data_IF_112549626170
#
_entry.id   IF_112549626170
#
_cell.length_a   1.000
_cell.length_b   1.000
_cell.length_c   1.000
_cell.angle_alpha   90.00
_cell.angle_beta   90.00
_cell.angle_gamma   90.00
#
_symmetry.space_group_name_H-M   'P 1'
#
loop_
_entity.id
_entity.type
_entity.pdbx_description
1 polymer ?
#
# COMPACT_ATOMS: atom_id res chain seq x y z
N UNK A 1 2.05 14.00 -20.12
CA UNK A 1 3.39 14.32 -19.63
C UNK A 1 3.62 13.72 -18.56
N UNK A 2 5.26 13.07 -19.00
CA UNK A 2 5.80 12.97 -17.41
C UNK A 2 6.52 13.52 -16.61
N UNK A 3 6.59 13.67 -15.52
CA UNK A 3 6.85 14.65 -14.28
C UNK A 3 8.33 14.44 -14.72
N UNK A 4 9.11 14.19 -15.54
CA UNK A 4 10.63 14.73 -15.95
C UNK A 4 10.76 16.02 -16.81
N UNK A 5 9.49 15.37 -18.10
CA UNK A 5 8.96 16.37 -19.46
C UNK A 5 8.62 17.95 -18.25
N UNK A 6 7.85 17.43 -17.50
CA UNK A 6 6.59 18.97 -16.52
C UNK A 6 8.27 19.53 -16.28
N UNK A 7 8.99 18.33 -15.33
CA UNK A 7 10.06 19.55 -14.48
C UNK A 7 11.40 20.29 -15.34
N UNK A 8 11.40 19.87 -16.57
CA UNK A 8 12.03 20.27 -17.61
C UNK A 8 11.79 21.78 -17.97
N UNK A 9 10.37 21.71 -18.54
CA UNK A 9 9.60 23.29 -18.65
C UNK A 9 9.62 24.21 -17.48
N UNK A 10 9.46 23.65 -16.76
CA UNK A 10 8.84 24.26 -15.18
C UNK A 10 10.07 25.06 -15.38
N UNK A 11 11.28 24.55 -15.16
CA UNK A 11 12.61 25.00 -14.78
C UNK A 11 13.40 25.83 -15.96
N UNK A 12 12.89 26.27 -17.15
CA UNK A 12 13.07 26.79 -18.09
C UNK A 12 12.18 28.41 -17.88
N UNK A 13 10.98 27.75 -17.54
CA UNK A 13 9.97 29.35 -17.14
C UNK A 13 10.05 29.91 -15.89
N UNK A 14 10.71 29.02 -14.30
CA UNK A 14 11.16 29.80 -13.25
C UNK A 14 12.40 30.35 -13.93
N UNK A 15 13.61 30.38 -14.46
CA UNK A 15 14.73 31.35 -14.84
C UNK A 15 14.27 32.64 -15.27
N UNK A 16 13.13 32.37 -15.78
CA UNK A 16 12.70 33.86 -16.63
C UNK A 16 11.52 34.28 -15.91
N UNK A 17 11.13 33.66 -14.51
CA UNK A 17 9.73 34.32 -14.43
C UNK A 17 9.97 35.59 -13.27
N UNK A 18 11.55 35.90 -12.18
CA UNK A 18 11.51 36.54 -11.30
C UNK A 18 11.02 36.35 -9.80
N UNK A 19 10.06 34.87 -10.09
CA UNK A 19 9.88 34.81 -8.31
C UNK A 19 10.46 34.14 -7.59
N UNK A 20 10.27 34.23 -6.65
CA UNK A 20 10.59 33.97 -5.39
C UNK A 20 10.34 32.09 -5.22
N UNK A 21 11.09 31.58 -4.68
CA UNK A 21 11.41 29.92 -4.02
C UNK A 21 9.85 29.45 -3.64
N UNK A 22 9.41 30.19 -2.85
CA UNK A 22 7.94 29.96 -2.01
C UNK A 22 6.85 29.87 -2.59
N UNK A 23 6.43 30.65 -4.15
CA UNK A 23 6.03 31.06 -5.10
C UNK A 23 6.25 29.79 -6.16
N UNK A 24 7.72 29.62 -6.40
CA UNK A 24 7.82 28.33 -7.83
C UNK A 24 7.62 27.38 -6.73
N UNK A 25 7.33 26.49 -5.58
CA UNK A 25 7.39 25.48 -5.09
C UNK A 25 5.82 25.81 -5.26
N UNK A 26 5.17 26.07 -4.46
CA UNK A 26 3.35 26.37 -4.90
C UNK A 26 2.93 26.06 -6.20
N UNK A 27 3.89 26.67 -6.94
CA UNK A 27 3.17 26.66 -8.32
C UNK A 27 3.68 25.29 -9.48
N UNK A 28 4.63 24.56 -9.29
CA UNK A 28 5.16 23.86 -9.32
C UNK A 28 4.66 22.35 -8.76
N UNK A 29 4.22 22.19 -7.54
CA UNK A 29 3.26 21.83 -6.84
C UNK A 29 1.57 21.58 -7.31
N UNK A 30 1.49 22.35 -8.01
CA UNK A 30 0.12 22.77 -8.72
C UNK A 30 -0.02 21.78 -9.87
N UNK A 31 0.81 22.15 -10.47
CA UNK A 31 0.84 21.98 -12.07
C UNK A 31 1.31 20.10 -11.64
N UNK A 32 1.32 19.43 -10.73
CA UNK A 32 1.76 18.03 -10.74
C UNK A 32 0.37 17.30 -10.60
N UNK A 33 0.33 16.05 -11.27
CA UNK A 33 -0.70 14.50 -11.35
C UNK A 33 -0.55 14.76 -9.82
N UNK A 34 -2.31 15.18 -9.79
CA UNK A 34 -3.34 14.93 -8.05
C UNK A 34 -2.79 13.99 -7.49
N UNK A 35 -2.43 12.67 -7.60
CA UNK A 35 -1.72 11.59 -7.06
C UNK A 35 -0.49 11.72 -6.86
N UNK A 36 0.18 12.17 -7.05
CA UNK A 36 1.63 12.27 -6.83
C UNK A 36 1.87 13.57 -5.60
N UNK A 37 0.71 14.56 -6.35
CA UNK A 37 0.73 15.74 -5.72
C UNK A 37 0.44 15.62 -3.88
N UNK A 38 -0.91 14.20 -3.83
CA UNK A 38 -0.95 13.68 -2.46
C UNK A 38 0.19 13.24 -1.65
N UNK A 39 0.82 12.14 -2.78
CA UNK A 39 2.04 11.66 -1.72
C UNK A 39 3.27 12.63 -1.39
N UNK A 40 3.02 14.00 -1.94
CA UNK A 40 4.53 15.00 -1.73
C UNK A 40 3.78 15.99 -0.11
N UNK A 41 2.69 15.83 -0.18
CA UNK A 41 2.09 16.96 0.89
C UNK A 41 2.93 16.83 2.22
N UNK A 42 3.55 15.83 2.66
CA UNK A 42 4.05 15.81 3.97
C UNK A 42 5.44 16.34 3.87
N UNK A 43 5.96 17.23 2.95
CA UNK A 43 7.29 17.62 2.40
C UNK A 43 7.43 19.42 2.33
N UNK A 44 6.50 19.66 3.27
CA UNK A 44 6.43 20.89 2.51
C UNK A 44 7.71 22.05 3.26
N UNK A 45 8.49 22.38 3.92
CA UNK A 45 8.70 22.98 4.52
C UNK A 45 10.31 23.55 5.01
N UNK A 46 11.17 22.74 4.27
CA UNK A 46 12.06 22.87 4.07
C UNK A 46 13.58 22.15 3.11
N UNK A 47 13.19 21.73 1.94
CA UNK A 47 13.75 21.28 1.19
C UNK A 47 14.47 22.15 0.10
N UNK A 48 14.02 23.02 -0.25
CA UNK A 48 13.74 23.85 -1.33
C UNK A 48 13.26 23.49 -2.95
N UNK A 49 13.29 24.36 -4.31
CA UNK A 49 12.56 24.06 -5.01
C UNK A 49 12.98 22.84 -5.88
N UNK A 50 14.72 23.03 -5.88
CA UNK A 50 15.31 21.87 -7.00
C UNK A 50 15.07 20.19 -6.14
N UNK A 51 15.22 20.57 -4.74
CA UNK A 51 15.17 19.18 -3.74
C UNK A 51 13.70 18.53 -4.23
N UNK A 52 12.86 19.60 -4.22
CA UNK A 52 11.20 19.25 -4.22
C UNK A 52 11.10 18.42 -5.83
N UNK A 53 12.05 19.37 -7.06
CA UNK A 53 11.64 18.74 -7.65
C UNK A 53 11.91 17.56 -8.20
N UNK A 54 13.20 16.73 -7.57
CA UNK A 54 13.93 15.81 -7.59
C UNK A 54 13.34 14.93 -6.98
N UNK A 55 12.83 15.03 -5.66
CA UNK A 55 11.73 14.01 -4.85
C UNK A 55 10.39 14.02 -5.80
N UNK A 56 9.66 14.54 -6.42
CA UNK A 56 8.72 14.77 -7.75
C UNK A 56 9.12 13.35 -8.73
N UNK A 57 10.45 13.79 -9.20
CA UNK A 57 10.71 13.44 -10.74
C UNK A 57 10.77 11.59 -9.42
N UNK A 58 11.66 11.17 -8.47
CA UNK A 58 12.10 10.06 -8.13
C UNK A 58 10.69 8.87 -7.29
N UNK A 59 9.70 10.22 -6.76
CA UNK A 59 8.25 9.44 -6.83
C UNK A 59 7.93 8.92 -8.11
N UNK A 60 7.69 9.62 -9.13
CA UNK A 60 6.93 9.52 -10.13
C UNK A 60 7.78 8.40 -11.06
N UNK A 61 8.71 8.37 -11.01
CA UNK A 61 9.54 6.97 -11.86
C UNK A 61 9.07 5.16 -10.62
N UNK A 62 9.42 5.74 -9.18
CA UNK A 62 9.32 4.44 -8.75
C UNK A 62 7.14 3.99 -8.76
N UNK A 63 6.46 5.25 -8.93
CA UNK A 63 4.82 4.58 -8.88
C UNK A 63 5.14 4.38 -10.51
N UNK A 64 5.22 4.70 -11.65
CA UNK A 64 5.82 3.82 -12.83
C UNK A 64 5.64 2.56 -12.33
N UNK A 65 6.96 2.37 -12.08
CA UNK A 65 7.56 0.84 -11.91
C UNK A 65 6.87 0.19 -11.12
N UNK A 66 6.23 0.68 -10.08
CA UNK A 66 5.16 -0.56 -9.51
C UNK A 66 3.82 -1.09 -10.22
N UNK A 67 3.71 -0.19 -10.99
CA UNK A 67 2.39 -0.17 -12.01
C UNK A 67 3.24 -1.64 -12.91
N UNK A 68 4.31 -1.13 -13.56
CA UNK A 68 5.29 -2.25 -14.42
C UNK A 68 5.30 -3.58 -13.72
N UNK A 69 6.02 -3.54 -12.09
CA UNK A 69 6.02 -4.75 -11.80
C UNK A 69 5.15 -5.22 -11.26
N UNK A 70 3.56 -5.23 -11.30
CA UNK A 70 2.70 -5.83 -10.99
C UNK A 70 1.85 -5.95 -12.81
N UNK A 71 2.43 -5.56 -13.49
CA UNK A 71 1.51 -6.00 -15.08
C UNK A 71 2.41 -6.98 -15.24
N UNK A 72 3.71 -7.37 -15.08
CA UNK A 72 4.65 -8.21 -15.44
C UNK A 72 4.70 -9.62 -14.77
N UNK A 73 3.86 -9.27 -13.66
CA UNK A 73 4.10 -10.61 -12.95
C UNK A 73 2.95 -11.47 -13.39
N UNK A 74 2.65 -12.43 -13.81
CA UNK A 74 1.31 -13.38 -14.04
C UNK A 74 0.99 -13.99 -12.55
N UNK A 75 -0.56 -13.67 -12.64
CA UNK A 75 -1.41 -13.81 -11.04
C UNK A 75 -0.76 -14.94 -9.76
N UNK A 76 0.58 -15.06 -9.67
CA UNK A 76 1.01 -15.94 -8.68
C UNK A 76 1.35 -15.94 -7.31
N UNK A 77 1.19 -14.38 -6.80
CA UNK A 77 0.68 -14.18 -5.45
C UNK A 77 -0.28 -14.29 -5.07
N UNK A 78 -1.22 -14.49 -5.50
CA UNK A 78 -2.49 -14.24 -4.62
C UNK A 78 -2.60 -15.69 -3.81
N UNK A 79 -1.79 -16.87 -3.88
CA UNK A 79 -1.23 -17.96 -3.42
C UNK A 79 -0.71 -17.76 -1.84
N UNK A 80 -0.08 -16.49 -2.08
CA UNK A 80 0.79 -16.93 -0.56
C UNK A 80 0.13 -16.06 0.64
N UNK A 81 -1.00 -15.90 0.69
CA UNK A 81 -1.66 -15.59 1.74
C UNK A 81 -2.92 -16.49 2.05
N UNK A 82 -3.08 -17.74 1.79
CA UNK A 82 -3.70 -18.99 2.11
C UNK A 82 -2.63 -18.56 3.90
N UNK A 83 -3.40 -17.93 4.55
CA UNK A 83 -3.38 -18.51 5.97
C UNK A 83 -3.51 -19.73 6.28
N UNK A 84 -2.78 -20.62 6.74
CA UNK A 84 -3.46 -22.42 7.15
C UNK A 84 -4.14 -21.98 8.01
N UNK A 85 -5.70 -22.81 7.51
CA UNK A 85 -6.48 -22.72 8.42
C UNK A 85 -6.08 -23.45 9.66
N UNK A 86 -5.86 -22.78 11.00
CA UNK A 86 -5.47 -23.18 12.10
C UNK A 86 -6.18 -23.83 12.67
N UNK A 87 -6.38 -25.74 12.73
CA UNK A 87 -7.36 -26.31 12.95
C UNK A 87 -7.68 -26.27 14.42
N UNK A 88 -9.05 -26.48 15.41
CA UNK A 88 -8.57 -25.99 16.73
C UNK A 88 -7.86 -27.35 17.03
N UNK A 89 -7.34 -27.68 18.67
CA UNK A 89 -6.68 -28.67 18.91
C UNK A 89 -7.95 -29.70 19.09
N UNK A 90 -7.79 -30.90 18.74
CA UNK A 90 -8.96 -31.96 19.25
C UNK A 90 -8.97 -31.81 20.65
N UNK A 91 -10.21 -31.54 21.33
CA UNK A 91 -10.46 -31.90 22.21
C UNK A 91 -10.19 -33.63 22.86
N UNK A 92 -9.55 -33.33 23.79
CA UNK A 92 -8.72 -34.36 24.86
C UNK A 92 -10.11 -35.08 25.08
N UNK A 93 -10.21 -35.89 24.51
CA UNK A 93 -11.20 -36.95 25.54
C UNK A 93 -11.04 -37.55 26.57
N UNK A 94 -10.82 -37.31 27.38
CA UNK A 94 -10.65 -37.50 29.04
C UNK A 94 -12.17 -38.43 28.57
N UNK A 95 -12.45 -39.58 28.90
CA UNK A 95 -13.80 -40.92 28.78
C UNK A 95 -14.06 -40.64 30.26
N UNK A 96 -14.80 -39.16 30.46
CA UNK A 96 -15.44 -39.03 31.49
C UNK A 96 -16.79 -40.96 31.50
N UNK A 97 -16.23 -41.18 32.18
CA UNK A 97 -17.01 -42.75 32.93
C UNK A 97 -18.59 -42.62 33.43
N UNK A 98 -19.51 -42.03 32.84
CA UNK A 98 -20.78 -41.80 32.98
C UNK A 98 -21.52 -43.38 33.74
N UNK A 99 -21.79 -44.09 34.13
CA UNK A 99 -21.85 -45.11 34.98
C UNK A 99 -23.62 -45.17 34.89
N UNK A 100 -23.90 -45.80 33.72
CA UNK A 100 -25.40 -45.96 33.01
C UNK A 100 -25.93 -46.35 33.88
N UNK A 101 -26.41 -46.82 35.37
CA UNK A 101 -27.38 -47.18 35.87
C UNK A 101 -28.95 -47.15 35.59
N UNK A 102 -29.29 -48.20 34.42
CA UNK A 102 -30.72 -48.06 34.16
C UNK A 102 -31.27 -49.19 34.25
N UNK A 103 -31.95 -49.86 35.47
CA UNK A 103 -33.29 -50.76 35.39
C UNK A 103 -33.95 -50.82 34.01
N UNK A 104 -33.97 -52.22 33.69
CA UNK A 104 -34.92 -52.82 32.75
C UNK A 104 -35.38 -53.91 33.50
N UNK A 105 -36.65 -54.46 34.28
CA UNK A 105 -37.37 -55.45 34.49
C UNK A 105 -37.68 -55.91 33.65
N UNK A 106 -37.94 -57.29 34.78
CA UNK A 106 -38.70 -58.53 34.56
C UNK A 106 -39.50 -58.73 33.11
N UNK A 107 -39.29 -59.96 32.35
CA UNK A 107 -40.32 -60.77 31.50
C UNK A 107 -40.17 -61.70 30.98
N UNK A 108 -41.02 -63.10 31.63
CA UNK A 108 -41.23 -64.38 31.32
C UNK A 108 -40.41 -64.82 30.31
N UNK A 109 -40.18 -66.40 30.02
CA UNK A 109 -41.01 -66.72 28.85
C UNK A 109 -39.98 -68.38 28.80
#
# INVERSE_FOLDING_TARGET
MSVNEYALQFRTLAASSGWNEQVLITTYRQGLDPRLRLHLTAYEDSIGLERFIQLSIRFGSRMQSCIEEHHSQPLFNTLLRRSEPISPPEPASEPMQVENSRLLNVKDG
#
